data_IF_844896645851
#
_entry.id   IF_844896645851
#
_cell.length_a   1.000
_cell.length_b   1.000
_cell.length_c   1.000
_cell.angle_alpha   90.00
_cell.angle_beta   90.00
_cell.angle_gamma   90.00
#
_symmetry.space_group_name_H-M   'P 1'
#
loop_
_entity.id
_entity.type
_entity.pdbx_description
1 polymer ?
#
# COMPACT_ATOMS: atom_id res chain seq x y z
N UNK A 1 17.17 -25.04 -0.05
CA UNK A 1 18.10 -23.55 0.56
C UNK A 1 17.66 -22.06 -0.08
N UNK A 2 16.47 -21.69 -0.90
CA UNK A 2 16.69 -20.54 -0.48
C UNK A 2 15.45 -19.90 0.48
N UNK A 3 14.81 -20.62 1.44
CA UNK A 3 13.78 -20.43 2.17
C UNK A 3 14.51 -19.73 3.69
N UNK A 4 16.08 -20.20 3.65
CA UNK A 4 16.98 -19.43 4.97
C UNK A 4 17.36 -17.99 4.57
N UNK A 5 17.76 -17.92 3.09
CA UNK A 5 18.00 -16.14 2.81
C UNK A 5 16.81 -15.14 2.88
N UNK A 6 15.10 -15.80 2.63
CA UNK A 6 14.31 -15.03 2.77
C UNK A 6 14.05 -14.32 4.37
N UNK A 7 14.76 -15.47 5.53
CA UNK A 7 14.24 -14.97 7.10
C UNK A 7 14.88 -13.81 6.87
N UNK A 8 16.15 -13.41 7.25
CA UNK A 8 16.38 -12.13 7.18
C UNK A 8 15.96 -10.77 6.79
N UNK A 9 15.36 -10.99 5.53
CA UNK A 9 14.67 -9.85 4.59
C UNK A 9 13.06 -9.81 5.43
N UNK A 10 12.65 -10.36 5.72
CA UNK A 10 11.18 -10.79 6.70
C UNK A 10 11.38 -9.87 7.60
N UNK A 11 12.30 -10.34 8.79
CA UNK A 11 12.74 -9.83 10.08
C UNK A 11 13.17 -7.85 9.43
N UNK A 12 13.89 -7.84 8.97
CA UNK A 12 14.00 -6.45 8.39
C UNK A 12 12.61 -6.01 7.95
N UNK A 13 11.38 -6.50 7.33
CA UNK A 13 10.43 -5.74 6.29
C UNK A 13 9.37 -5.30 8.06
N UNK A 14 9.48 -6.30 8.87
CA UNK A 14 8.98 -6.44 10.38
C UNK A 14 9.28 -5.42 11.34
N UNK A 15 10.46 -5.00 11.05
CA UNK A 15 11.51 -4.00 12.08
C UNK A 15 11.26 -2.66 11.70
N UNK A 16 10.95 -2.44 10.02
CA UNK A 16 10.78 -1.33 9.61
C UNK A 16 9.10 -0.80 10.01
N UNK A 17 8.27 -1.51 9.72
CA UNK A 17 7.03 -1.68 10.13
C UNK A 17 6.77 -1.22 11.77
N UNK A 18 7.69 -2.10 12.35
CA UNK A 18 7.56 -1.11 13.62
C UNK A 18 7.81 -0.01 13.83
N UNK A 19 9.20 0.56 13.29
CA UNK A 19 9.86 1.97 13.90
C UNK A 19 8.68 2.79 12.60
N UNK A 20 7.91 2.61 11.89
CA UNK A 20 6.71 3.16 11.28
C UNK A 20 5.18 3.46 12.17
N UNK A 21 4.94 2.56 12.98
CA UNK A 21 4.11 2.72 13.93
C UNK A 21 4.56 3.14 15.03
N UNK A 22 5.95 3.46 15.49
CA UNK A 22 6.62 4.34 16.71
C UNK A 22 6.28 5.84 16.06
N UNK A 23 6.54 6.01 14.46
CA UNK A 23 6.27 7.55 13.61
C UNK A 23 5.27 8.05 14.12
N UNK A 24 4.06 7.08 13.71
CA UNK A 24 2.74 7.70 13.38
C UNK A 24 2.71 8.37 14.92
N UNK A 25 2.53 6.99 15.65
CA UNK A 25 1.88 7.68 17.41
C UNK A 25 2.87 8.50 17.60
N UNK A 26 3.98 9.17 17.54
CA UNK A 26 4.89 10.15 17.49
C UNK A 26 4.62 11.68 16.74
N UNK A 27 3.66 11.55 15.86
CA UNK A 27 3.34 12.29 14.32
C UNK A 27 1.75 12.66 15.38
N UNK A 28 1.11 11.46 15.97
CA UNK A 28 -0.27 11.56 16.16
C UNK A 28 -0.33 12.75 17.37
N UNK A 29 0.62 11.93 18.24
CA UNK A 29 0.80 12.47 19.37
C UNK A 29 1.47 14.49 19.37
N UNK A 30 2.31 14.61 18.83
CA UNK A 30 2.38 16.26 18.60
C UNK A 30 1.35 16.61 17.47
N UNK A 31 1.15 16.46 16.42
CA UNK A 31 -0.68 17.00 15.96
C UNK A 31 -1.25 16.78 17.33
N UNK A 32 -2.02 16.11 18.16
CA UNK A 32 -2.81 16.05 19.10
C UNK A 32 -2.41 17.45 19.88
N UNK A 33 -1.39 17.59 20.78
CA UNK A 33 -0.70 18.85 21.60
C UNK A 33 -0.89 20.14 21.17
N UNK A 34 -0.40 20.14 19.55
CA UNK A 34 -0.59 21.79 18.54
C UNK A 34 -1.52 21.93 18.25
N UNK A 35 -2.64 21.46 18.20
CA UNK A 35 -4.26 21.61 17.95
C UNK A 35 -4.15 22.69 17.87
N UNK A 36 -4.13 23.47 18.93
CA UNK A 36 -5.09 24.94 19.24
C UNK A 36 -4.02 26.20 18.68
N UNK A 37 -2.57 25.66 18.54
CA UNK A 37 -1.49 26.91 18.01
C UNK A 37 -1.01 26.95 17.27
N UNK A 38 -1.70 25.86 16.00
CA UNK A 38 -1.35 25.41 14.51
C UNK A 38 -2.45 25.99 13.41
N UNK A 39 -2.08 26.81 12.67
CA UNK A 39 -3.18 26.77 10.77
C UNK A 39 -3.44 25.89 10.58
N UNK A 40 -5.05 25.61 10.00
CA UNK A 40 -5.66 25.00 9.28
C UNK A 40 -4.97 23.76 8.45
N UNK A 41 -4.25 24.86 7.79
CA UNK A 41 -2.93 24.16 6.56
C UNK A 41 -2.59 23.34 7.16
N UNK A 42 -1.43 23.86 8.49
CA UNK A 42 -0.86 22.94 9.20
C UNK A 42 -1.27 21.65 9.69
N UNK A 43 -2.46 21.86 9.87
CA UNK A 43 -3.24 20.77 10.65
C UNK A 43 -3.60 19.57 9.59
N UNK A 44 -4.19 20.07 8.22
CA UNK A 44 -4.55 19.67 7.51
C UNK A 44 -3.15 18.65 6.81
N UNK A 45 -2.23 19.15 6.69
CA UNK A 45 -0.74 18.38 6.08
C UNK A 45 -0.34 17.47 7.28
N UNK A 46 -0.48 17.39 8.39
CA UNK A 46 -0.22 16.63 9.60
C UNK A 46 -0.91 15.49 9.46
N UNK A 47 -2.51 15.74 9.26
CA UNK A 47 -3.50 14.65 9.21
C UNK A 47 -2.91 13.71 7.38
N UNK A 48 -2.22 14.31 6.32
CA UNK A 48 -1.95 13.62 5.24
C UNK A 48 -0.63 12.88 5.80
N UNK A 49 0.23 13.61 6.74
CA UNK A 49 1.71 12.89 6.97
C UNK A 49 1.32 11.84 7.31
N UNK A 50 0.14 11.64 8.32
CA UNK A 50 -0.37 10.20 9.57
C UNK A 50 -0.36 9.54 8.53
N UNK A 51 -1.63 9.54 7.54
CA UNK A 51 -2.43 8.96 6.58
C UNK A 51 -1.42 7.85 5.58
N UNK A 52 -0.15 9.21 4.66
CA UNK A 52 0.71 8.27 4.35
C UNK A 52 1.56 7.13 5.07
N UNK A 53 1.83 7.64 5.83
CA UNK A 53 2.74 6.53 6.80
C UNK A 53 1.43 5.51 6.83
N UNK A 54 0.35 5.30 7.36
CA UNK A 54 -0.52 4.41 7.18
C UNK A 54 -0.39 3.53 5.92
N UNK A 55 -0.21 4.27 4.80
CA UNK A 55 -0.69 3.97 3.49
C UNK A 55 0.55 3.12 2.96
N UNK A 56 1.66 3.59 3.37
CA UNK A 56 3.18 2.57 3.46
C UNK A 56 3.30 1.88 3.91
N UNK A 57 2.89 1.42 5.26
CA UNK A 57 2.32 0.45 6.37
C UNK A 57 1.62 0.06 5.74
N UNK A 58 0.40 -0.22 5.07
CA UNK A 58 -0.37 -1.44 3.87
C UNK A 58 0.18 -2.15 3.07
N UNK A 59 0.75 -1.12 2.28
CA UNK A 59 1.85 -1.64 1.27
C UNK A 59 2.66 -2.58 1.88
N UNK A 60 3.85 -2.59 2.94
CA UNK A 60 4.73 -3.67 3.27
C UNK A 60 3.81 -4.89 3.89
N UNK A 61 2.85 -4.40 4.60
CA UNK A 61 2.11 -5.75 5.29
C UNK A 61 1.99 -6.61 3.54
N UNK A 62 1.70 -6.07 2.74
CA UNK A 62 1.05 -6.88 1.45
C UNK A 62 2.28 -7.18 0.67
N UNK A 63 3.39 -6.54 0.75
CA UNK A 63 4.95 -6.62 0.42
C UNK A 63 5.23 -8.45 0.84
N UNK A 64 5.10 -8.20 2.50
CA UNK A 64 5.71 -9.39 3.19
C UNK A 64 4.78 -10.61 3.18
N UNK A 65 3.34 -10.37 2.82
CA UNK A 65 2.07 -11.24 2.14
C UNK A 65 2.51 -11.93 0.86
N UNK A 66 2.58 -11.13 0.07
CA UNK A 66 2.95 -11.50 -1.41
C UNK A 66 4.09 -12.23 -1.92
N UNK A 67 5.83 -11.89 -0.66
CA UNK A 67 6.57 -12.77 -0.72
C UNK A 67 6.32 -14.29 0.10
N UNK A 68 5.97 -13.72 1.19
CA UNK A 68 5.21 -15.08 1.85
C UNK A 68 5.01 -16.03 0.93
N UNK A 69 4.13 -16.04 -0.03
CA UNK A 69 3.02 -17.01 -0.60
C UNK A 69 4.14 -17.11 -1.82
N UNK A 70 4.97 -16.32 -2.55
CA UNK A 70 5.74 -16.76 -3.78
C UNK A 70 6.41 -17.56 -3.05
N UNK A 71 7.29 -17.49 -2.31
CA UNK A 71 8.69 -18.40 -1.85
C UNK A 71 8.83 -19.21 -0.45
N UNK A 72 7.64 -18.91 0.23
CA UNK A 72 7.62 -20.29 0.95
C UNK A 72 6.68 -21.05 1.27
N UNK A 73 5.29 -20.58 1.01
CA UNK A 73 4.17 -21.18 1.19
C UNK A 73 3.31 -20.84 -0.49
N UNK A 74 3.79 -21.51 -1.77
CA UNK A 74 2.48 -21.81 -2.25
C UNK A 74 1.24 -22.32 -1.87
N UNK A 75 -0.03 -21.74 -1.69
CA UNK A 75 -0.92 -22.84 -1.35
C UNK A 75 -1.44 -23.66 -2.10
N UNK A 76 -0.63 -24.79 -1.72
CA UNK A 76 -1.14 -26.23 -1.86
C UNK A 76 -1.90 -26.49 -1.35
N UNK A 77 -3.00 -25.91 -1.53
CA UNK A 77 -4.84 -26.37 -1.30
C UNK A 77 -4.93 -27.91 -1.79
N UNK A 78 -4.20 -28.94 -0.71
CA UNK A 78 -4.33 -30.16 -0.91
C UNK A 78 -5.90 -30.37 0.29
N UNK A 79 -6.78 -30.19 -0.32
CA UNK A 79 -8.51 -30.63 -0.06
C UNK A 79 -8.65 -31.21 1.45
N UNK A 80 -8.43 -30.38 2.49
CA UNK A 80 -9.35 -30.89 3.72
C UNK A 80 -10.74 -30.15 3.59
N UNK A 81 -11.42 -30.76 3.99
CA UNK A 81 -13.07 -30.46 4.52
C UNK A 81 -13.31 -29.04 5.43
N UNK A 82 -11.87 -28.66 6.35
CA UNK A 82 -12.64 -27.64 7.14
C UNK A 82 -11.48 -26.56 6.84
N UNK A 83 -11.33 -25.84 5.30
CA UNK A 83 -10.55 -24.53 4.87
C UNK A 83 -11.87 -23.67 5.27
N UNK A 84 -11.27 -22.59 6.01
CA UNK A 84 -12.19 -21.42 5.95
C UNK A 84 -12.24 -20.53 4.94
N UNK A 85 -13.89 -20.46 4.25
CA UNK A 85 -14.32 -19.45 3.00
C UNK A 85 -13.61 -18.43 2.86
N UNK A 86 -13.10 -17.46 3.97
CA UNK A 86 -12.43 -16.68 3.68
C UNK A 86 -11.07 -16.66 3.19
N UNK A 87 -9.94 -18.09 2.83
CA UNK A 87 -9.02 -18.06 2.26
C UNK A 87 -8.46 -19.29 0.90
N UNK A 88 -9.85 -19.64 0.70
CA UNK A 88 -9.94 -20.36 -0.91
C UNK A 88 -9.85 -19.06 -1.94
N UNK A 89 -9.92 -17.68 -1.77
CA UNK A 89 -10.58 -16.58 -2.73
C UNK A 89 -8.99 -16.18 -2.70
N UNK A 90 -8.36 -16.14 -1.62
CA UNK A 90 -7.04 -15.28 -2.17
C UNK A 90 -6.07 -15.44 -3.51
N UNK A 91 -7.13 -15.39 -4.69
CA UNK A 91 -6.68 -15.56 -6.01
C UNK A 91 -5.60 -14.75 -6.18
N UNK A 92 -4.15 -14.96 -6.60
CA UNK A 92 -3.17 -14.27 -6.87
C UNK A 92 -3.30 -12.91 -7.28
N UNK A 93 -4.33 -13.08 -8.55
CA UNK A 93 -4.97 -11.79 -9.10
C UNK A 93 -5.60 -10.75 -8.30
N UNK A 94 -6.26 -11.25 -7.00
CA UNK A 94 -7.00 -9.95 -5.82
C UNK A 94 -5.71 -9.70 -5.37
N UNK A 95 -4.46 -10.08 -4.50
CA UNK A 95 -3.43 -9.69 -4.38
C UNK A 95 -2.64 -8.64 -5.64
N UNK A 96 -2.58 -8.77 -6.44
CA UNK A 96 -2.34 -7.68 -7.98
C UNK A 96 -3.02 -7.04 -7.84
N UNK A 97 -4.39 -6.74 -7.91
CA UNK A 97 -5.01 -5.68 -7.87
C UNK A 97 -4.91 -4.93 -6.20
N UNK A 98 -5.25 -5.28 -5.55
CA UNK A 98 -4.76 -4.56 -4.30
C UNK A 98 -3.85 -3.78 -3.82
N UNK A 99 -2.33 -4.44 -4.13
CA UNK A 99 -1.14 -3.68 -4.63
C UNK A 99 -1.24 -2.35 -5.20
N UNK A 100 -1.72 -2.74 -6.55
CA UNK A 100 -2.20 -1.42 -7.44
C UNK A 100 -3.20 -0.72 -7.19
N UNK A 101 -4.35 -0.73 -6.01
CA UNK A 101 -5.51 -0.04 -5.34
C UNK A 101 -4.40 1.17 -4.32
N UNK A 102 -3.44 0.26 -3.49
CA UNK A 102 -2.54 1.11 -2.79
C UNK A 102 -1.83 2.12 -3.07
N UNK A 103 -1.18 1.73 -4.37
CA UNK A 103 -0.16 2.71 -4.68
C UNK A 103 -0.57 3.57 -5.53
N UNK A 104 -1.88 4.03 -5.72
CA UNK A 104 -2.74 4.52 -6.24
C UNK A 104 -3.03 5.59 -5.44
N UNK A 105 -3.53 5.07 -4.42
CA UNK A 105 -3.74 5.55 -2.64
C UNK A 105 -2.71 6.74 -2.53
N UNK A 106 -1.08 5.79 -1.96
CA UNK A 106 -0.60 6.58 -2.03
C UNK A 106 -0.22 7.96 -2.95
N UNK A 107 0.15 7.41 -4.00
CA UNK A 107 0.22 8.70 -5.46
C UNK A 107 -0.78 9.72 -5.31
N UNK A 108 -2.19 9.61 -4.91
CA UNK A 108 -3.29 10.48 -4.57
C UNK A 108 -2.84 11.04 -3.34
N UNK A 109 -2.75 10.70 -2.58
CA UNK A 109 -2.02 11.79 -0.93
C UNK A 109 -1.12 12.16 -1.13
N UNK A 110 0.36 11.95 -2.09
CA UNK A 110 0.91 12.88 -2.51
C UNK A 110 0.30 14.44 -3.39
N UNK A 111 -0.40 14.17 -4.23
CA UNK A 111 -1.22 14.88 -5.24
C UNK A 111 -1.82 16.03 -4.54
N UNK A 112 -2.68 15.37 -3.43
CA UNK A 112 -3.68 16.17 -2.62
C UNK A 112 -2.81 17.24 -1.39
N UNK A 113 -1.55 16.56 -0.93
CA UNK A 113 -0.22 17.42 -0.21
C UNK A 113 -0.09 18.37 -1.06
N UNK A 114 0.33 18.36 -2.26
CA UNK A 114 0.68 18.88 -3.57
C UNK A 114 -0.31 20.22 -3.59
N UNK A 115 -1.60 19.99 -3.98
CA UNK A 115 -2.78 20.65 -3.94
C UNK A 115 -3.01 21.63 -2.96
N UNK A 116 -3.12 20.86 -1.66
CA UNK A 116 -2.86 21.91 0.18
C UNK A 116 -2.24 22.57 -0.21
N UNK A 117 -0.71 22.61 -0.37
CA UNK A 117 0.22 23.59 -0.15
C UNK A 117 1.31 23.68 -1.71
N UNK A 118 0.81 24.23 -2.67
CA UNK A 118 1.28 24.11 -4.08
C UNK A 118 2.75 25.03 -4.41
N UNK A 119 3.02 25.91 -3.47
CA UNK A 119 3.85 26.45 -3.61
C UNK A 119 5.71 25.79 -2.93
N UNK A 120 5.16 24.68 -2.69
CA UNK A 120 6.01 24.05 -2.10
C UNK A 120 7.30 23.24 -2.62
N UNK A 121 6.49 22.76 -4.37
CA UNK A 121 6.95 22.16 -4.91
C UNK A 121 6.89 22.67 -6.61
N UNK A 122 8.36 23.01 -7.38
CA UNK A 122 8.51 23.48 -8.51
C UNK A 122 7.19 22.80 -9.59
N UNK A 123 6.62 23.55 -10.45
CA UNK A 123 5.60 23.32 -11.36
C UNK A 123 6.42 21.68 -12.13
N UNK A 124 7.39 22.16 -12.76
CA UNK A 124 8.15 20.58 -12.79
C UNK A 124 7.67 19.24 -12.37
N UNK A 125 7.94 19.68 -10.92
CA UNK A 125 8.10 18.63 -10.21
C UNK A 125 6.35 18.70 -9.94
N UNK A 126 5.52 19.19 -9.94
CA UNK A 126 3.74 18.94 -9.90
C UNK A 126 3.44 18.23 -10.98
N UNK A 127 3.99 18.71 -12.24
CA UNK A 127 3.85 17.65 -13.52
C UNK A 127 3.93 16.36 -13.54
N UNK A 128 5.85 15.91 -13.13
CA UNK A 128 5.60 14.85 -13.42
C UNK A 128 5.05 13.82 -12.09
N UNK A 129 4.59 14.50 -11.03
CA UNK A 129 3.77 13.86 -10.04
C UNK A 129 1.99 13.26 -10.64
N UNK A 130 1.91 14.13 -11.49
CA UNK A 130 0.22 14.08 -12.46
C UNK A 130 0.69 13.01 -13.44
N UNK A 131 1.70 13.09 -13.94
CA UNK A 131 1.92 11.91 -14.58
C UNK A 131 2.26 10.83 -14.65
N UNK A 132 3.35 10.70 -13.57
CA UNK A 132 3.34 9.11 -13.01
C UNK A 132 1.82 8.80 -12.01
N UNK A 133 0.97 9.58 -11.49
CA UNK A 133 -0.03 9.02 -10.88
C UNK A 133 -1.19 8.75 -12.04
N UNK A 134 -1.22 9.13 -13.13
CA UNK A 134 -2.12 8.71 -14.52
C UNK A 134 -1.21 7.31 -15.04
N UNK A 135 -0.21 7.17 -14.87
CA UNK A 135 0.74 5.90 -15.64
C UNK A 135 0.10 4.85 -14.65
N UNK A 136 -0.12 5.21 -12.91
CA UNK A 136 -0.35 4.38 -12.22
C UNK A 136 -1.73 3.86 -12.30
N UNK A 137 -2.51 5.04 -12.54
CA UNK A 137 -4.31 4.72 -12.90
C UNK A 137 -4.40 3.66 -14.10
N UNK A 138 -3.97 3.80 -14.86
CA UNK A 138 -3.49 2.99 -16.16
C UNK A 138 -2.84 1.76 -16.66
N UNK A 139 -2.11 1.66 -15.44
CA UNK A 139 -1.34 0.35 -14.97
C UNK A 139 -2.39 -0.57 -13.91
N UNK A 140 -2.79 -0.03 -13.04
CA UNK A 140 -4.16 -0.65 -12.91
C UNK A 140 -5.23 -0.77 -13.36
N UNK A 141 -5.60 -0.27 -14.04
CA UNK A 141 -7.20 -0.71 -15.13
C UNK A 141 -6.46 -1.85 -16.01
N UNK A 142 -5.18 -1.78 -16.74
CA UNK A 142 -4.83 -2.98 -17.23
C UNK A 142 -4.93 -4.48 -16.18
N UNK A 143 -4.50 -4.14 -15.20
CA UNK A 143 -4.28 -5.18 -14.23
C UNK A 143 -6.04 -5.72 -13.62
N UNK A 144 -6.85 -4.65 -13.42
CA UNK A 144 -8.19 -4.82 -12.95
C UNK A 144 -8.99 -5.95 -14.55
N UNK A 145 -8.87 -5.53 -15.35
CA UNK A 145 -9.24 -5.71 -16.74
C UNK A 145 -8.44 -7.52 -17.27
N UNK A 146 -7.21 -7.61 -17.17
CA UNK A 146 -6.66 -9.26 -17.00
C UNK A 146 -7.10 -9.75 -16.36
N UNK A 147 -7.46 -9.64 -14.67
CA UNK A 147 -7.97 -10.49 -14.01
C UNK A 147 -9.39 -10.74 -13.92
N UNK A 148 -10.35 -9.76 -14.77
CA UNK A 148 -11.84 -9.93 -14.87
C UNK A 148 -11.73 -10.59 -16.44
N UNK A 149 -10.92 -11.09 -16.95
CA UNK A 149 -10.92 -11.86 -18.16
C UNK A 149 -10.66 -13.15 -17.99
N UNK A 150 -9.35 -13.37 -17.00
CA UNK A 150 -8.98 -14.31 -16.12
C UNK A 150 -10.32 -15.25 -15.72
N UNK A 151 -11.10 -14.39 -15.02
CA UNK A 151 -12.05 -14.90 -14.06
C UNK A 151 -13.12 -15.91 -14.63
N UNK A 152 -13.55 -15.07 -16.00
CA UNK A 152 -14.34 -14.88 -17.11
C UNK A 152 -14.27 -16.37 -17.46
N UNK A 153 -12.90 -16.49 -18.01
CA UNK A 153 -12.42 -18.03 -18.72
C UNK A 153 -12.51 -19.15 -17.37
N UNK A 154 -12.73 -18.88 -16.34
CA UNK A 154 -12.84 -20.40 -15.65
C UNK A 154 -14.63 -20.69 -15.00
N UNK A 155 -15.47 -19.70 -15.76
CA UNK A 155 -16.60 -20.66 -15.12
C UNK A 155 -17.67 -20.56 -16.59
N UNK A 156 -16.07 -21.17 -17.66
CA UNK A 156 -16.79 -21.82 -18.87
C UNK A 156 -15.96 -23.28 -18.71
#
# INVERSE_FOLDING_TARGET
MGRWLQLPLYFGLILILAVYVYRFIHELYDLVIHLNNINDTLIMLGVLDLIDVVMIANLLIMVVMGGYETFISPLALDSHPDQPEWLDHLDAGAMKVKLALSLIGISSIHLLRTFIDPNKLSNFSVMWQVLIHLTLLISALAIAFTNKMLQQSKTH
#
